data_IF_300638200263
#
_entry.id   IF_300638200263
#
_cell.length_a   1.000
_cell.length_b   1.000
_cell.length_c   1.000
_cell.angle_alpha   90.00
_cell.angle_beta   90.00
_cell.angle_gamma   90.00
#
_symmetry.space_group_name_H-M   'P 1'
#
loop_
_entity.id
_entity.type
_entity.pdbx_description
1 polymer ?
#
# COMPACT_ATOMS: atom_id res chain seq x y z
N UNK A 1 -36.47 8.76 2.19
CA UNK A 1 -37.56 8.27 2.33
C UNK A 1 -39.05 7.77 1.66
N UNK A 2 -39.19 8.86 0.50
CA UNK A 2 -40.42 8.57 -0.40
C UNK A 2 -40.24 7.77 -1.51
N UNK A 3 -38.55 7.90 -1.83
CA UNK A 3 -37.38 7.07 -3.32
C UNK A 3 -37.66 5.35 -2.80
N UNK A 4 -37.50 5.14 -1.46
CA UNK A 4 -37.28 3.82 -1.25
C UNK A 4 -38.91 3.27 -0.94
N UNK A 5 -39.74 3.92 -0.97
CA UNK A 5 -41.50 3.22 -1.19
C UNK A 5 -41.39 2.77 -2.64
N UNK A 6 -41.28 3.66 -3.39
CA UNK A 6 -41.73 3.36 -4.41
C UNK A 6 -40.93 1.65 -5.07
N UNK A 7 -39.75 1.82 -4.22
CA UNK A 7 -39.22 0.76 -5.37
C UNK A 7 -39.44 -0.78 -4.72
N UNK A 8 -40.50 -0.63 -3.54
CA UNK A 8 -40.91 -1.83 -2.89
C UNK A 8 -42.24 -2.33 -3.26
N UNK A 9 -42.89 -1.21 -3.81
CA UNK A 9 -44.37 -1.56 -4.50
C UNK A 9 -44.39 -2.11 -6.13
N UNK A 10 -43.14 -1.63 -6.62
CA UNK A 10 -42.34 -2.39 -8.23
C UNK A 10 -42.46 -3.95 -8.52
N UNK A 11 -42.03 -4.24 -7.06
CA UNK A 11 -41.18 -5.38 -7.14
C UNK A 11 -42.44 -6.27 -6.97
N UNK A 12 -43.72 -6.00 -6.47
CA UNK A 12 -45.06 -6.39 -6.13
C UNK A 12 -45.47 -7.28 -7.76
N UNK A 13 -45.63 -5.73 -8.44
CA UNK A 13 -46.34 -6.17 -9.80
C UNK A 13 -45.74 -6.61 -10.76
N UNK A 14 -44.55 -7.74 -10.58
CA UNK A 14 -44.00 -8.66 -11.86
C UNK A 14 -45.13 -9.90 -11.84
N UNK A 15 -45.00 -9.93 -13.97
CA UNK A 15 -45.97 -10.86 -13.79
C UNK A 15 -45.30 -11.89 -13.53
N UNK A 16 -46.58 -12.79 -13.32
CA UNK A 16 -46.37 -14.16 -12.98
C UNK A 16 -45.72 -15.27 -13.64
N UNK A 17 -45.43 -14.69 -14.60
CA UNK A 17 -44.53 -15.66 -15.42
C UNK A 17 -42.51 -14.94 -15.46
N UNK A 18 -42.54 -14.49 -14.65
CA UNK A 18 -41.18 -13.46 -14.60
C UNK A 18 -40.70 -14.37 -13.05
N UNK A 19 -41.69 -14.19 -12.02
CA UNK A 19 -41.74 -14.93 -10.87
C UNK A 19 -41.57 -16.47 -10.82
N UNK A 20 -41.39 -17.41 -11.81
CA UNK A 20 -41.80 -18.60 -12.42
C UNK A 20 -40.13 -18.93 -12.42
N UNK A 21 -39.60 -17.69 -12.97
CA UNK A 21 -38.49 -18.19 -13.76
C UNK A 21 -37.44 -17.37 -13.06
N UNK A 22 -37.53 -16.59 -11.64
CA UNK A 22 -36.65 -16.19 -10.75
C UNK A 22 -36.75 -17.44 -9.67
N UNK A 23 -37.84 -18.02 -9.36
CA UNK A 23 -37.67 -19.03 -8.35
C UNK A 23 -36.97 -20.60 -8.74
N UNK A 24 -37.00 -20.60 -10.26
CA UNK A 24 -36.36 -21.75 -11.23
C UNK A 24 -34.88 -21.20 -11.48
N UNK A 25 -34.74 -20.23 -11.06
CA UNK A 25 -33.24 -19.69 -10.85
C UNK A 25 -32.78 -19.78 -9.68
N UNK A 26 -33.16 -19.29 -8.89
CA UNK A 26 -33.23 -19.63 -7.41
C UNK A 26 -32.78 -21.46 -7.16
N UNK A 27 -33.89 -22.34 -7.25
CA UNK A 27 -34.42 -23.96 -7.30
C UNK A 27 -32.71 -23.88 -7.81
N UNK A 28 -32.20 -23.87 -9.51
CA UNK A 28 -30.87 -23.78 -10.09
C UNK A 28 -30.13 -23.47 -9.44
N UNK A 29 -29.31 -22.64 -8.85
CA UNK A 29 -28.56 -22.07 -8.01
C UNK A 29 -28.42 -22.86 -6.39
N UNK A 30 -29.62 -23.45 -6.21
CA UNK A 30 -29.52 -24.51 -4.86
C UNK A 30 -29.61 -26.06 -5.12
N UNK A 31 -29.27 -26.19 -6.68
CA UNK A 31 -28.99 -27.29 -7.41
C UNK A 31 -27.84 -28.08 -7.81
N UNK A 32 -27.06 -26.88 -7.66
CA UNK A 32 -25.96 -26.60 -8.32
C UNK A 32 -25.10 -27.61 -7.39
N UNK A 33 -24.45 -29.05 -7.97
CA UNK A 33 -23.89 -29.59 -6.39
C UNK A 33 -23.05 -28.36 -6.15
N UNK A 34 -22.85 -28.63 -4.46
CA UNK A 34 -21.60 -28.22 -3.78
C UNK A 34 -20.74 -29.26 -4.46
N UNK A 35 -19.95 -28.66 -4.71
CA UNK A 35 -18.60 -29.20 -5.11
C UNK A 35 -18.07 -30.39 -4.68
N UNK A 36 -17.67 -31.12 -4.88
CA UNK A 36 -17.76 -32.08 -4.70
C UNK A 36 -16.68 -32.00 -2.85
N UNK A 37 -17.51 -32.25 -1.75
CA UNK A 37 -16.68 -32.80 -0.49
C UNK A 37 -15.74 -33.56 -0.15
N UNK A 38 -15.54 -34.92 -1.39
CA UNK A 38 -14.97 -35.82 -0.85
C UNK A 38 -13.67 -36.05 -1.32
N UNK A 39 -12.74 -35.07 -2.02
CA UNK A 39 -11.41 -34.92 -2.02
C UNK A 39 -11.07 -34.11 -1.29
N UNK A 40 -11.16 -33.46 -0.59
CA UNK A 40 -10.98 -32.09 0.08
C UNK A 40 -9.67 -32.29 1.46
N UNK A 41 -10.18 -33.81 2.43
CA UNK A 41 -9.92 -33.84 3.52
C UNK A 41 -8.57 -33.62 3.78
N UNK A 42 -7.83 -34.87 2.71
CA UNK A 42 -6.34 -34.88 2.82
C UNK A 42 -5.35 -33.47 2.93
N UNK A 43 -6.10 -32.76 2.22
CA UNK A 43 -5.47 -31.41 1.34
C UNK A 43 -5.66 -30.09 2.30
N UNK A 44 -6.72 -30.36 3.39
CA UNK A 44 -7.52 -29.26 4.33
C UNK A 44 -6.52 -29.71 5.13
N UNK A 45 -6.02 -30.67 5.83
CA UNK A 45 -5.44 -30.33 7.17
C UNK A 45 -3.82 -29.76 7.10
N UNK A 46 -3.17 -29.83 5.96
CA UNK A 46 -1.95 -29.76 5.50
C UNK A 46 -2.05 -27.95 4.90
N UNK A 47 -2.65 -27.83 3.89
CA UNK A 47 -3.50 -26.17 4.11
C UNK A 47 -3.47 -25.52 5.25
N UNK A 48 -4.46 -25.74 6.11
CA UNK A 48 -4.62 -25.55 7.43
C UNK A 48 -3.37 -25.44 8.41
N UNK A 49 -1.92 -26.23 8.57
CA UNK A 49 -0.88 -25.92 9.04
C UNK A 49 0.18 -25.35 8.35
N UNK A 50 0.02 -24.89 6.91
CA UNK A 50 0.31 -24.23 6.35
C UNK A 50 0.31 -23.08 6.03
N UNK A 51 -1.11 -22.48 6.62
CA UNK A 51 -1.92 -21.25 6.88
C UNK A 51 -1.43 -20.51 8.07
N UNK A 52 -1.30 -21.76 9.40
CA UNK A 52 -1.18 -21.56 10.63
C UNK A 52 0.26 -21.13 10.77
N UNK A 53 1.32 -21.59 9.96
CA UNK A 53 2.84 -21.03 9.78
C UNK A 53 2.70 -19.92 9.23
N UNK A 54 1.65 -19.75 8.26
CA UNK A 54 2.19 -18.71 7.28
C UNK A 54 1.52 -17.24 7.99
N UNK A 55 0.55 -17.59 9.17
CA UNK A 55 0.32 -16.31 10.17
C UNK A 55 1.13 -16.23 11.20
N UNK A 56 2.01 -17.44 11.54
CA UNK A 56 2.70 -17.41 13.07
C UNK A 56 4.03 -16.77 12.29
N UNK A 57 4.39 -16.70 11.01
CA UNK A 57 5.48 -15.79 10.86
C UNK A 57 5.05 -14.31 10.10
N UNK A 58 3.79 -14.42 9.96
CA UNK A 58 3.29 -13.05 9.35
C UNK A 58 3.23 -11.61 10.87
N UNK A 59 2.89 -12.79 11.49
CA UNK A 59 2.63 -12.05 12.96
C UNK A 59 3.78 -11.73 13.56
N UNK A 60 4.75 -12.44 13.41
CA UNK A 60 6.24 -12.04 14.09
C UNK A 60 6.68 -11.28 13.26
N UNK A 61 6.67 -11.23 11.69
CA UNK A 61 7.62 -10.53 10.91
C UNK A 61 6.66 -8.55 10.66
N UNK A 62 5.58 -8.79 10.15
CA UNK A 62 4.43 -7.47 10.49
C UNK A 62 4.29 -6.73 11.88
N UNK A 63 4.31 -7.95 12.83
CA UNK A 63 4.05 -7.11 14.60
C UNK A 63 5.11 -6.34 15.22
N UNK A 64 4.73 -6.31 15.93
CA UNK A 64 5.49 -5.95 16.87
C UNK A 64 7.19 -5.13 16.82
N UNK A 65 8.00 -6.15 16.42
CA UNK A 65 9.30 -5.83 15.99
C UNK A 65 9.40 -5.37 14.82
N UNK A 66 8.83 -5.23 14.13
CA UNK A 66 8.64 -4.43 12.62
C UNK A 66 8.50 -2.58 13.24
N UNK A 67 7.51 -2.64 13.86
CA UNK A 67 6.29 -1.56 14.19
C UNK A 67 7.93 -0.94 14.49
N UNK A 68 8.39 -1.35 15.75
CA UNK A 68 9.25 -0.94 16.50
C UNK A 68 11.02 -0.81 15.47
N UNK A 69 11.37 -0.98 15.06
CA UNK A 69 12.50 -0.97 13.84
C UNK A 69 12.18 -0.37 12.77
N UNK A 70 10.45 0.06 12.28
CA UNK A 70 10.96 1.43 11.52
C UNK A 70 10.49 2.50 12.21
N UNK A 71 9.82 2.81 13.94
CA UNK A 71 10.05 4.14 14.20
C UNK A 71 11.05 3.96 14.53
N UNK A 72 11.89 3.47 15.40
CA UNK A 72 13.49 3.82 15.97
C UNK A 72 14.24 4.13 14.51
N UNK A 73 13.89 3.49 13.16
CA UNK A 73 14.85 4.01 12.28
C UNK A 73 14.65 5.37 11.79
N UNK A 74 13.40 5.88 12.28
CA UNK A 74 12.63 7.16 11.68
C UNK A 74 12.86 7.94 12.29
N UNK A 75 12.75 7.85 13.89
CA UNK A 75 13.50 8.61 14.72
C UNK A 75 14.67 8.93 14.66
N UNK A 76 15.78 8.44 14.88
CA UNK A 76 17.24 7.90 14.16
C UNK A 76 17.32 8.65 13.60
N UNK A 77 17.16 8.51 11.95
CA UNK A 77 16.97 9.36 11.23
C UNK A 77 16.65 10.94 11.50
N UNK A 78 15.21 10.85 11.75
CA UNK A 78 14.73 12.42 12.07
C UNK A 78 16.28 13.07 12.79
N UNK A 79 16.52 12.58 13.69
CA UNK A 79 17.46 13.18 15.02
C UNK A 79 18.96 13.63 14.04
N UNK A 80 19.18 12.58 13.45
CA UNK A 80 20.74 12.80 12.74
C UNK A 80 20.50 13.60 11.57
N UNK A 81 19.41 13.77 11.38
CA UNK A 81 18.98 14.62 10.12
C UNK A 81 18.71 16.61 10.45
N UNK A 82 18.65 16.06 11.81
CA UNK A 82 18.19 17.76 12.42
C UNK A 82 16.78 17.98 12.31
N UNK A 83 15.63 17.62 12.03
CA UNK A 83 14.61 17.42 11.81
C UNK A 83 14.32 18.15 10.36
N UNK A 84 15.05 17.74 9.52
CA UNK A 84 14.78 18.29 8.48
C UNK A 84 13.83 18.77 7.70
N UNK A 85 12.66 18.16 8.22
CA UNK A 85 11.61 17.88 7.82
C UNK A 85 10.57 18.78 8.18
N UNK A 86 11.32 19.75 9.42
CA UNK A 86 10.67 20.97 9.88
C UNK A 86 11.43 22.04 9.04
N UNK A 87 12.82 21.91 9.47
CA UNK A 87 13.19 23.03 9.01
C UNK A 87 13.47 23.28 7.49
N UNK A 88 13.29 22.46 6.51
CA UNK A 88 13.31 22.72 4.87
C UNK A 88 12.11 22.31 3.91
N UNK A 89 11.12 22.50 5.18
CA UNK A 89 9.72 22.00 4.30
C UNK A 89 9.61 22.99 3.54
N UNK A 90 9.88 24.45 3.64
CA UNK A 90 9.55 25.70 2.84
C UNK A 90 10.00 25.87 1.69
N UNK A 91 11.32 25.09 2.34
CA UNK A 91 12.41 24.98 0.97
C UNK A 91 12.14 23.99 0.02
N UNK A 92 11.48 22.66 0.77
CA UNK A 92 11.29 21.38 -0.42
C UNK A 92 9.83 21.84 -1.50
N UNK A 93 8.91 22.25 -0.43
CA UNK A 93 7.52 23.17 -1.13
C UNK A 93 7.80 23.83 -2.31
N UNK A 94 9.08 24.83 -1.76
CA UNK A 94 9.99 25.62 -3.26
C UNK A 94 10.00 24.91 -4.49
N UNK A 95 10.90 24.16 -4.23
CA UNK A 95 11.33 23.17 -5.08
C UNK A 95 10.47 22.25 -5.75
N UNK A 96 9.13 22.19 -5.61
CA UNK A 96 8.48 20.91 -5.87
C UNK A 96 7.58 22.00 -7.50
N UNK A 97 7.40 23.13 -7.39
CA UNK A 97 6.76 23.74 -7.91
C UNK A 97 8.01 24.55 -9.07
N UNK A 98 8.86 24.75 -8.51
CA UNK A 98 9.95 25.71 -9.24
C UNK A 98 10.89 24.03 -10.40
N UNK A 99 10.77 24.87 -11.52
CA UNK A 99 11.78 23.78 -12.58
C UNK A 99 13.51 23.98 -12.20
N UNK A 100 14.20 23.50 -11.97
CA UNK A 100 15.94 23.75 -12.37
C UNK A 100 16.31 23.16 -14.11
N UNK A 101 16.45 24.16 -14.87
CA UNK A 101 16.88 23.81 -15.88
C UNK A 101 18.07 23.41 -16.24
N UNK A 102 18.55 23.11 -14.93
CA UNK A 102 20.50 22.47 -14.58
C UNK A 102 20.51 21.34 -14.55
N UNK A 103 19.33 20.52 -14.00
CA UNK A 103 19.00 19.38 -13.53
C UNK A 103 19.86 18.26 -14.98
N UNK A 104 20.29 17.32 -14.61
CA UNK A 104 20.90 16.05 -15.45
C UNK A 104 19.48 15.12 -14.72
N UNK A 105 18.77 15.14 -15.01
CA UNK A 105 17.42 14.45 -14.76
C UNK A 105 16.69 14.51 -16.16
N UNK A 106 16.33 13.43 -16.53
CA UNK A 106 15.05 12.88 -17.44
C UNK A 106 13.96 13.70 -17.38
N UNK A 107 13.13 13.70 -16.10
CA UNK A 107 11.59 14.34 -15.79
C UNK A 107 12.34 15.67 -14.86
N UNK A 108 10.84 16.37 -14.92
CA UNK A 108 10.89 17.72 -14.66
C UNK A 108 10.55 17.32 -12.94
N UNK A 109 10.87 18.32 -11.40
CA UNK A 109 10.73 18.17 -10.63
C UNK A 109 9.47 17.44 -10.15
N UNK A 110 8.50 18.18 -10.69
CA UNK A 110 7.11 18.19 -10.31
C UNK A 110 6.50 16.70 -11.19
N UNK A 111 7.32 16.41 -12.14
CA UNK A 111 6.90 15.16 -12.86
C UNK A 111 7.49 14.28 -12.50
N UNK A 112 8.34 14.05 -11.20
CA UNK A 112 8.93 13.51 -10.55
C UNK A 112 7.98 12.71 -9.19
N UNK A 113 7.80 14.03 -8.59
CA UNK A 113 6.82 14.14 -7.79
C UNK A 113 5.03 13.27 -8.26
N UNK A 114 4.98 13.40 -9.28
CA UNK A 114 3.38 12.98 -10.07
C UNK A 114 3.75 11.44 -9.92
N UNK A 115 4.79 10.72 -10.97
CA UNK A 115 5.20 9.55 -10.73
C UNK A 115 5.40 9.28 -9.60
N UNK A 116 6.12 9.54 -8.71
CA UNK A 116 6.06 9.06 -7.00
C UNK A 116 5.01 8.53 -6.22
N UNK A 117 3.74 10.15 -5.92
CA UNK A 117 2.71 9.69 -6.15
C UNK A 117 1.79 8.94 -6.50
N UNK A 118 2.10 8.89 -7.96
CA UNK A 118 1.23 7.52 -8.55
C UNK A 118 1.33 6.06 -8.31
N UNK A 119 3.00 5.82 -7.78
CA UNK A 119 3.59 4.98 -7.54
C UNK A 119 2.89 4.23 -5.78
N UNK A 120 2.79 5.62 -5.17
CA UNK A 120 2.60 5.16 -3.55
C UNK A 120 1.19 5.24 -3.30
N UNK A 121 0.75 6.08 -4.17
CA UNK A 121 -1.43 6.09 -3.34
C UNK A 121 -1.84 4.99 -4.14
N UNK A 122 -1.94 3.87 -3.35
CA UNK A 122 -3.18 2.73 -3.89
C UNK A 122 -4.03 2.18 -2.39
N UNK A 123 -4.62 1.01 -2.91
CA UNK A 123 -6.32 0.88 -2.36
C UNK A 123 -5.59 0.76 -0.37
N UNK A 124 -4.20 0.74 -0.54
CA UNK A 124 -4.13 0.48 1.27
C UNK A 124 -4.31 1.96 1.76
N UNK A 125 -3.88 2.75 0.62
CA UNK A 125 -4.33 4.58 1.56
C UNK A 125 -5.94 5.05 1.31
N UNK A 126 -6.78 4.18 1.11
CA UNK A 126 -8.15 4.36 1.10
C UNK A 126 -9.06 2.84 2.45
N UNK A 127 -8.28 1.85 1.80
CA UNK A 127 -9.38 0.72 2.57
C UNK A 127 -7.97 0.64 3.82
N UNK A 128 -7.25 0.94 3.91
CA UNK A 128 -6.34 0.50 4.96
C UNK A 128 -6.57 1.66 5.62
N UNK A 129 -6.85 3.04 5.55
CA UNK A 129 -6.62 4.04 6.50
C UNK A 129 -8.44 3.65 6.73
N UNK A 130 -9.51 3.68 6.22
CA UNK A 130 -10.96 3.23 6.53
C UNK A 130 -10.77 2.30 7.72
N UNK A 131 -10.07 0.76 7.37
CA UNK A 131 -10.39 0.00 8.00
C UNK A 131 -9.53 0.03 9.57
N UNK A 132 -8.75 1.04 9.62
CA UNK A 132 -7.77 1.29 10.83
C UNK A 132 -8.27 2.07 11.42
N UNK A 133 -9.09 3.36 11.08
CA UNK A 133 -9.83 4.19 11.67
C UNK A 133 -11.21 3.43 12.37
N UNK A 134 -11.87 2.64 11.73
CA UNK A 134 -12.99 1.34 11.87
C UNK A 134 -12.65 0.54 13.29
N UNK A 135 -11.44 0.19 13.68
CA UNK A 135 -10.77 -0.82 14.61
C UNK A 135 -10.40 -0.21 15.31
N UNK A 136 -9.37 1.58 15.39
CA UNK A 136 -9.14 1.89 16.12
C UNK A 136 -9.65 3.10 16.50
N UNK A 137 -10.71 3.66 16.10
CA UNK A 137 -11.21 4.98 16.05
C UNK A 137 -10.75 6.17 15.92
N UNK A 138 -10.82 7.51 16.59
CA UNK A 138 -9.88 8.31 16.01
C UNK A 138 -8.22 8.20 16.34
N UNK A 139 -8.55 7.83 17.49
CA UNK A 139 -6.86 6.98 17.92
C UNK A 139 -5.87 6.72 16.61
N UNK A 140 -6.21 6.56 16.03
CA UNK A 140 -5.39 5.56 14.77
C UNK A 140 -4.72 6.44 14.00
N UNK A 141 -5.89 7.05 14.02
CA UNK A 141 -5.37 8.55 12.63
C UNK A 141 -4.49 9.33 13.27
N UNK A 142 -4.11 9.36 15.16
CA UNK A 142 -3.07 10.10 16.07
C UNK A 142 -1.74 9.60 15.39
N UNK A 143 -1.80 8.22 15.79
CA UNK A 143 -0.66 7.44 15.91
C UNK A 143 -0.18 7.55 14.10
N UNK A 144 -0.92 7.25 12.89
CA UNK A 144 -0.49 7.50 11.20
C UNK A 144 0.06 8.23 11.27
N UNK A 145 -0.73 10.02 11.48
CA UNK A 145 0.02 10.90 11.67
C UNK A 145 1.29 10.99 11.81
N UNK A 146 1.81 10.64 13.49
CA UNK A 146 2.92 10.16 14.11
C UNK A 146 3.77 9.41 13.14
N UNK A 147 3.63 8.61 12.45
CA UNK A 147 4.26 7.21 12.06
C UNK A 147 4.78 7.83 10.44
N UNK A 148 3.69 8.59 10.08
CA UNK A 148 3.93 9.36 8.94
C UNK A 148 4.95 10.42 8.69
N UNK A 149 5.04 11.00 10.17
CA UNK A 149 5.76 12.21 10.46
C UNK A 149 7.51 11.55 10.64
N UNK A 150 7.93 10.40 11.28
CA UNK A 150 9.10 9.33 10.92
C UNK A 150 8.97 9.44 9.81
N UNK A 151 7.86 8.60 9.22
CA UNK A 151 8.17 8.49 7.49
C UNK A 151 9.18 8.85 6.65
N UNK A 152 8.90 10.13 7.10
CA UNK A 152 9.20 11.15 5.56
C UNK A 152 10.93 11.06 6.16
N UNK A 153 11.82 11.05 7.01
CA UNK A 153 12.84 11.35 7.22
C UNK A 153 13.50 9.73 6.52
N UNK A 154 12.70 8.60 6.83
CA UNK A 154 13.02 7.35 6.04
C UNK A 154 13.31 7.67 4.56
N UNK A 155 11.92 8.09 3.75
CA UNK A 155 11.51 8.27 2.54
C UNK A 155 13.01 9.06 2.14
N UNK A 156 13.32 10.29 2.70
CA UNK A 156 14.43 11.38 2.73
C UNK A 156 15.56 10.97 1.91
N UNK A 157 15.85 10.01 3.14
CA UNK A 157 17.37 8.93 3.42
C UNK A 157 17.30 8.08 1.59
N UNK A 158 16.59 7.64 1.49
CA UNK A 158 16.39 6.54 0.50
C UNK A 158 16.32 7.38 -0.55
N UNK A 159 15.84 8.61 -0.79
CA UNK A 159 15.87 9.48 -2.06
C UNK A 159 17.29 9.46 -2.21
N UNK A 160 18.01 10.58 -0.92
CA UNK A 160 19.56 10.55 -1.08
C UNK A 160 20.64 10.08 -1.32
N UNK A 161 20.14 8.39 -1.08
CA UNK A 161 21.44 7.25 -1.03
C UNK A 161 20.90 6.46 -2.72
N UNK A 162 19.66 6.89 -3.65
CA UNK A 162 19.64 6.55 -4.92
C UNK A 162 19.72 7.35 -5.38
N UNK A 163 19.77 8.72 -5.02
CA UNK A 163 20.91 10.07 -5.95
C UNK A 163 22.55 9.73 -5.93
N UNK A 164 23.02 9.42 -4.84
CA UNK A 164 24.01 9.49 -4.63
C UNK A 164 24.85 8.31 -5.17
N UNK A 165 24.26 7.31 -5.62
CA UNK A 165 24.61 6.05 -5.80
C UNK A 165 23.96 5.70 -7.43
N UNK A 166 23.38 6.20 -7.50
CA UNK A 166 22.97 6.39 -9.43
C UNK A 166 24.31 6.13 -10.18
N UNK A 167 23.93 5.07 -11.24
CA UNK A 167 25.06 5.17 -12.39
C UNK A 167 23.97 5.51 -13.24
N UNK A 168 25.01 5.99 -14.81
CA UNK A 168 24.14 6.49 -15.77
C UNK A 168 25.05 5.70 -16.85
N UNK A 169 24.08 4.48 -18.04
CA UNK A 169 24.33 3.47 -18.64
C UNK A 169 24.85 4.23 -19.82
N UNK A 170 25.16 3.51 -20.71
CA UNK A 170 25.97 3.67 -21.93
C UNK A 170 25.00 4.21 -22.94
N UNK A 171 23.90 4.36 -23.29
CA UNK A 171 22.69 5.32 -23.17
C UNK A 171 22.91 6.31 -22.77
N UNK A 172 22.94 6.97 -21.58
CA UNK A 172 22.86 7.80 -20.82
C UNK A 172 21.81 8.01 -19.99
N UNK A 173 20.70 6.77 -20.11
CA UNK A 173 19.77 6.76 -19.26
C UNK A 173 20.27 6.64 -17.87
N UNK A 174 19.58 7.73 -16.82
CA UNK A 174 20.10 7.65 -15.23
C UNK A 174 19.33 5.93 -14.34
N UNK A 175 20.14 5.29 -13.95
CA UNK A 175 19.95 4.27 -13.31
C UNK A 175 19.97 4.38 -11.61
N UNK A 176 18.63 3.97 -10.70
CA UNK A 176 18.76 4.66 -9.34
C UNK A 176 18.01 3.59 -8.71
N UNK A 177 18.63 3.38 -7.11
CA UNK A 177 17.39 2.45 -6.59
C UNK A 177 17.55 1.61 -5.28
N UNK A 178 16.96 0.83 -4.96
CA UNK A 178 17.49 0.20 -4.07
C UNK A 178 19.02 -1.18 -4.58
N UNK A 179 18.45 -1.44 -5.39
CA UNK A 179 19.64 -2.26 -5.90
C UNK A 179 21.19 -1.43 -6.20
N UNK A 180 20.77 -0.51 -6.58
CA UNK A 180 22.29 0.34 -7.41
C UNK A 180 22.76 0.94 -5.95
N UNK A 181 21.85 1.22 -5.10
CA UNK A 181 22.61 1.83 -3.62
C UNK A 181 23.27 0.58 -2.89
N UNK A 182 22.32 -0.38 -2.75
CA UNK A 182 23.16 -1.66 -2.15
C UNK A 182 24.30 -2.23 -2.44
N UNK A 183 24.59 -2.32 -3.97
CA UNK A 183 25.35 -2.96 -4.59
C UNK A 183 26.84 -1.78 -4.54
N UNK A 184 26.44 -0.86 -4.57
CA UNK A 184 27.31 0.25 -4.65
C UNK A 184 27.93 1.14 -3.67
N UNK A 185 27.08 0.86 -2.17
CA UNK A 185 27.61 1.44 -1.03
C UNK A 185 28.25 0.33 -0.34
N UNK A 186 27.30 -1.29 0.00
CA UNK A 186 27.71 -2.01 0.47
C UNK A 186 28.78 -3.13 -0.06
N UNK A 187 28.69 -3.00 -1.30
CA UNK A 187 29.54 -3.67 -2.04
C UNK A 187 28.86 -5.19 -3.10
N UNK A 188 29.71 -5.73 -4.06
CA UNK A 188 28.87 -6.76 -4.70
C UNK A 188 28.81 -8.07 -4.02
N UNK A 189 28.84 -8.20 -2.98
CA UNK A 189 29.05 -9.20 -2.24
C UNK A 189 26.73 -9.19 -1.83
N UNK A 190 26.38 -8.13 -2.13
CA UNK A 190 24.86 -8.12 -1.35
C UNK A 190 24.17 -7.73 -2.80
N UNK A 191 24.46 -8.21 -3.53
CA UNK A 191 23.89 -7.89 -5.15
C UNK A 191 22.98 -9.31 -5.27
#
# INVERSE_FOLDING_TARGET
LRKLRRVSLSAVARPVKERRRCKRYILFLRQTPRVSQAKGWRYKGMLEQIDQIIKVIDGAVWGLPLIILILFTGFLLTTRLGLLQIRHLGKALKFMFKNEEDGQGEVTSFGALCTALSATIGTGNITGVATALAAGGPGALFWMVIAAFFGMATKYAEGLLAIKYRTIDKDGHVLGGPFYYIENGMGKNWR
#
